data_IF_379865627905
#
_entry.id   IF_379865627905
#
_cell.length_a   1.000
_cell.length_b   1.000
_cell.length_c   1.000
_cell.angle_alpha   90.00
_cell.angle_beta   90.00
_cell.angle_gamma   90.00
#
_symmetry.space_group_name_H-M   'P 1'
#
loop_
_entity.id
_entity.type
_entity.pdbx_description
1 polymer ?
#
# COMPACT_ATOMS: atom_id res chain seq x y z
N UNK A 1 -3.63 94.81 -43.19
CA UNK A 1 -5.37 94.89 -42.33
C UNK A 1 -5.69 93.23 -41.76
N UNK A 2 -5.22 93.06 -41.03
CA UNK A 2 -5.68 91.15 -40.37
C UNK A 2 -5.68 91.28 -39.00
N UNK A 3 -6.70 91.45 -38.31
CA UNK A 3 -6.98 91.28 -36.92
C UNK A 3 -6.97 89.90 -36.49
N UNK A 4 -5.54 89.62 -35.55
CA UNK A 4 -5.38 88.83 -34.47
C UNK A 4 -6.87 88.51 -33.30
N UNK A 5 -7.61 87.36 -33.60
CA UNK A 5 -8.66 87.09 -32.27
C UNK A 5 -7.70 86.42 -31.40
N UNK A 6 -7.69 86.38 -29.99
CA UNK A 6 -7.40 85.65 -28.99
C UNK A 6 -7.76 84.24 -28.44
N UNK A 7 -7.24 83.60 -28.93
CA UNK A 7 -7.78 81.84 -28.70
C UNK A 7 -8.32 82.05 -27.08
N UNK A 8 -9.08 81.40 -27.04
CA UNK A 8 -9.85 81.17 -25.60
C UNK A 8 -8.82 80.05 -25.20
N UNK A 9 -8.15 79.87 -23.78
CA UNK A 9 -7.70 79.05 -23.05
C UNK A 9 -8.77 77.82 -22.87
N UNK A 10 -8.29 76.66 -23.10
CA UNK A 10 -9.33 75.61 -22.92
C UNK A 10 -8.82 74.85 -21.59
N UNK A 11 -9.31 75.30 -20.75
CA UNK A 11 -9.04 74.60 -19.20
C UNK A 11 -9.23 72.82 -19.38
N UNK A 12 -8.21 72.28 -19.28
CA UNK A 12 -7.30 70.53 -19.46
C UNK A 12 -7.91 70.52 -17.99
N UNK A 13 -9.50 69.69 -17.95
CA UNK A 13 -9.66 69.31 -16.76
C UNK A 13 -8.98 67.65 -16.47
N UNK A 14 -8.14 68.44 -15.22
CA UNK A 14 -7.43 67.43 -14.33
C UNK A 14 -7.93 65.67 -14.62
N UNK A 15 -7.63 65.09 -15.30
CA UNK A 15 -8.01 63.32 -15.35
C UNK A 15 -7.13 62.76 -13.97
N UNK A 16 -7.61 62.41 -13.15
CA UNK A 16 -6.88 61.91 -11.72
C UNK A 16 -6.38 60.31 -12.20
N UNK A 17 -5.16 60.68 -12.33
CA UNK A 17 -4.34 59.16 -13.05
C UNK A 17 -4.24 58.50 -11.19
N UNK A 18 -5.26 57.56 -11.16
CA UNK A 18 -5.36 56.52 -10.63
C UNK A 18 -4.04 56.02 -10.79
N UNK A 19 -2.75 56.01 -9.67
CA UNK A 19 -2.14 54.83 -10.01
C UNK A 19 -2.84 53.22 -10.06
N UNK A 20 -2.11 52.82 -10.99
CA UNK A 20 -2.50 51.48 -11.09
C UNK A 20 -1.78 50.56 -9.76
N UNK A 21 -1.76 50.19 -9.21
CA UNK A 21 -1.36 49.15 -8.28
C UNK A 21 -1.08 48.21 -8.89
N UNK A 22 0.53 47.92 -9.27
CA UNK A 22 1.02 47.24 -10.01
C UNK A 22 1.14 46.01 -8.72
N UNK A 23 -0.25 44.76 -9.01
CA UNK A 23 -0.48 44.00 -8.04
C UNK A 23 0.34 43.12 -8.18
N UNK A 24 1.48 43.42 -6.88
CA UNK A 24 2.73 42.84 -6.29
C UNK A 24 1.76 41.59 -5.48
N UNK A 25 1.71 40.57 -6.31
CA UNK A 25 1.19 39.29 -5.51
C UNK A 25 1.71 38.91 -4.26
N UNK A 26 1.24 40.14 -3.33
CA UNK A 26 1.58 40.09 -1.59
C UNK A 26 1.39 38.40 -1.63
N UNK A 27 2.91 37.31 -1.21
CA UNK A 27 2.77 36.31 -0.48
C UNK A 27 2.38 36.36 0.65
N UNK A 28 1.15 36.94 0.76
CA UNK A 28 0.57 37.33 2.31
C UNK A 28 1.03 35.48 3.00
N UNK A 29 1.35 35.86 4.11
CA UNK A 29 1.63 35.34 5.22
C UNK A 29 0.96 34.13 5.38
N UNK A 30 1.40 32.88 4.95
CA UNK A 30 0.60 31.33 4.80
C UNK A 30 -0.36 31.53 5.84
N UNK A 31 -1.67 31.28 6.19
CA UNK A 31 -2.73 31.41 6.87
C UNK A 31 -2.23 30.30 7.73
N UNK A 32 -2.62 30.52 9.15
CA UNK A 32 -2.12 29.28 10.01
C UNK A 32 -3.08 27.70 9.69
N UNK A 33 -3.69 28.27 9.42
CA UNK A 33 -4.54 26.43 8.16
C UNK A 33 -3.42 25.89 7.54
N UNK A 34 -2.73 26.51 6.76
CA UNK A 34 -1.93 26.37 5.73
C UNK A 34 -0.84 25.87 5.97
N UNK A 35 -0.34 26.10 6.90
CA UNK A 35 0.99 26.11 8.04
C UNK A 35 0.86 25.01 8.59
N UNK A 36 -0.57 24.67 9.33
CA UNK A 36 -1.05 23.38 9.97
C UNK A 36 -1.20 22.01 8.89
N UNK A 37 -1.38 22.42 7.73
CA UNK A 37 -1.44 21.24 6.90
C UNK A 37 -0.21 20.78 6.13
N UNK A 38 0.78 21.60 6.28
CA UNK A 38 2.33 21.39 5.68
C UNK A 38 2.73 20.90 6.97
N UNK A 39 2.62 20.89 8.15
CA UNK A 39 3.23 20.31 9.56
C UNK A 39 2.27 19.38 9.28
N UNK A 40 1.12 18.72 9.10
CA UNK A 40 0.94 17.49 9.48
C UNK A 40 1.12 16.23 8.03
N UNK A 41 1.47 17.42 6.94
CA UNK A 41 2.21 16.66 6.37
C UNK A 41 3.73 16.02 5.60
N UNK A 42 4.30 17.11 6.65
CA UNK A 42 5.65 16.79 6.81
C UNK A 42 5.47 15.67 8.40
N UNK A 43 4.76 15.53 9.17
CA UNK A 43 4.74 14.45 10.37
C UNK A 43 4.56 13.39 9.91
N UNK A 44 3.44 13.31 9.08
CA UNK A 44 3.10 11.98 8.19
C UNK A 44 4.35 11.79 7.44
N UNK A 45 5.11 12.18 6.47
CA UNK A 45 6.09 11.71 5.82
C UNK A 45 7.48 10.92 6.79
N UNK A 46 7.66 11.97 7.92
CA UNK A 46 8.36 11.57 9.00
C UNK A 46 8.05 10.53 9.67
N UNK A 47 6.70 9.57 10.09
CA UNK A 47 6.28 8.71 10.82
C UNK A 47 6.10 7.69 10.02
N UNK A 48 6.06 7.29 8.59
CA UNK A 48 5.77 6.60 7.70
C UNK A 48 6.71 6.12 7.03
N UNK A 49 7.17 4.73 6.78
CA UNK A 49 7.98 3.84 6.27
C UNK A 49 7.93 4.11 4.45
N UNK A 50 6.86 4.16 4.50
CA UNK A 50 6.16 4.69 3.12
C UNK A 50 4.98 5.47 2.63
N UNK A 51 5.57 5.97 1.25
CA UNK A 51 3.83 7.06 0.74
C UNK A 51 4.12 6.83 -0.88
N UNK A 52 2.91 6.52 -1.22
CA UNK A 52 2.89 5.75 -2.72
C UNK A 52 1.36 6.90 -3.28
N UNK A 53 2.11 7.41 -4.07
CA UNK A 53 1.32 8.88 -5.03
C UNK A 53 0.57 8.10 -5.96
N UNK A 54 -0.92 7.82 -5.91
CA UNK A 54 -1.68 7.80 -6.96
C UNK A 54 -2.61 9.13 -7.85
N UNK A 55 -3.07 9.01 -8.78
CA UNK A 55 -3.91 9.71 -9.67
C UNK A 55 -5.38 8.92 -9.46
N UNK A 56 -6.40 9.87 -8.69
CA UNK A 56 -7.73 9.46 -8.38
C UNK A 56 -9.12 9.55 -9.03
N UNK A 57 -8.66 10.63 -10.77
CA UNK A 57 -9.60 11.24 -11.06
C UNK A 57 -10.10 10.14 -11.86
N UNK A 58 -11.83 10.12 -12.04
CA UNK A 58 -12.64 9.29 -12.54
C UNK A 58 -12.91 7.86 -11.28
N UNK A 59 -12.63 8.12 -10.07
CA UNK A 59 -13.10 7.36 -9.34
C UNK A 59 -14.80 8.13 -8.50
N UNK A 60 -15.15 7.22 -8.68
CA UNK A 60 -16.72 7.40 -7.91
C UNK A 60 -16.74 6.85 -6.48
N UNK A 61 -17.79 8.33 -5.81
CA UNK A 61 -17.59 8.00 -4.72
C UNK A 61 -17.56 6.84 -3.86
N UNK A 62 -18.53 6.13 -4.10
CA UNK A 62 -18.43 4.36 -3.84
C UNK A 62 -17.17 3.57 -3.72
N UNK A 63 -16.46 3.69 -4.74
CA UNK A 63 -15.39 3.58 -5.42
C UNK A 63 -14.06 3.40 -4.63
N UNK A 64 -14.08 4.89 -4.15
CA UNK A 64 -13.17 5.99 -3.25
C UNK A 64 -13.28 5.38 -1.52
N UNK A 65 -14.52 5.12 -1.53
CA UNK A 65 -14.71 4.69 -0.03
C UNK A 65 -14.24 2.85 0.60
N UNK A 66 -14.91 2.18 -1.05
CA UNK A 66 -13.77 0.94 -0.81
C UNK A 66 -12.52 0.64 -1.25
N UNK A 67 -12.15 1.88 -1.91
CA UNK A 67 -10.42 2.11 -1.70
C UNK A 67 -9.92 2.47 -0.87
N UNK A 68 -10.68 3.16 0.50
CA UNK A 68 -9.78 3.66 1.77
C UNK A 68 -10.01 2.51 2.62
N UNK A 69 -11.22 1.65 2.82
CA UNK A 69 -11.46 0.44 3.32
C UNK A 69 -10.39 -0.59 3.20
N UNK A 70 -9.83 -0.86 2.31
CA UNK A 70 -9.00 -1.75 1.53
C UNK A 70 -8.00 -1.68 2.02
N UNK A 71 -7.78 0.13 1.75
CA UNK A 71 -6.15 0.68 2.33
C UNK A 71 -5.89 0.85 4.03
N UNK A 72 -7.41 0.69 5.08
CA UNK A 72 -6.99 0.50 5.99
C UNK A 72 -6.66 -1.05 6.73
N UNK A 73 -7.11 -1.74 5.91
CA UNK A 73 -7.24 -3.30 6.08
C UNK A 73 -5.73 -3.07 5.76
N UNK A 74 -5.27 -3.07 5.60
CA UNK A 74 -3.94 -3.05 4.74
C UNK A 74 -2.62 -2.47 5.37
N UNK A 75 -3.24 -1.32 6.54
CA UNK A 75 -2.45 -0.39 7.53
C UNK A 75 -2.34 0.88 7.17
N UNK A 76 -3.01 1.18 5.78
CA UNK A 76 -2.44 2.57 4.90
C UNK A 76 -3.52 3.85 5.54
N UNK A 77 -3.08 4.78 5.48
CA UNK A 77 -4.02 5.75 5.25
C UNK A 77 -4.15 6.74 4.52
N UNK A 78 -5.19 7.23 3.44
CA UNK A 78 -5.77 7.43 2.22
C UNK A 78 -6.23 8.58 2.18
N UNK A 79 -4.85 9.60 1.87
CA UNK A 79 -5.53 11.48 2.09
C UNK A 79 -5.40 12.21 0.36
N UNK A 80 -6.28 13.16 0.54
CA UNK A 80 -5.58 13.80 -0.43
C UNK A 80 -5.53 15.45 -0.36
N UNK A 81 -4.77 16.02 -0.47
CA UNK A 81 -4.00 16.96 -0.27
C UNK A 81 -3.85 18.01 -1.64
N UNK A 82 -3.46 18.90 -1.30
CA UNK A 82 -3.25 20.38 -2.58
C UNK A 82 -1.46 20.22 -2.60
N UNK A 83 -1.25 19.95 -3.87
CA UNK A 83 -0.24 19.70 -4.74
C UNK A 83 0.91 20.56 -4.19
N UNK A 84 0.17 22.01 -4.25
CA UNK A 84 1.36 23.30 -3.62
C UNK A 84 1.54 23.02 -2.22
N UNK A 85 0.76 22.37 -1.06
CA UNK A 85 1.33 22.37 0.69
C UNK A 85 2.22 21.18 0.23
N UNK A 86 2.11 19.99 -0.59
CA UNK A 86 2.80 18.48 -0.61
C UNK A 86 4.43 19.03 -0.92
N UNK A 87 4.45 20.02 -2.11
CA UNK A 87 5.51 20.39 -2.50
C UNK A 87 6.16 21.22 -1.14
N UNK A 88 5.69 22.11 -0.41
CA UNK A 88 6.48 22.74 0.40
C UNK A 88 7.33 21.52 1.76
N UNK A 89 6.33 20.67 2.22
CA UNK A 89 6.50 19.44 2.74
C UNK A 89 7.78 18.99 2.30
N UNK A 90 7.37 18.39 0.96
CA UNK A 90 8.86 17.55 0.50
C UNK A 90 10.30 18.10 0.06
N UNK A 91 9.92 19.11 0.08
CA UNK A 91 11.37 20.60 -0.51
C UNK A 91 12.13 20.68 0.62
N UNK A 92 11.38 20.47 2.22
CA UNK A 92 12.01 20.72 3.44
C UNK A 92 12.86 19.40 3.67
N UNK A 93 11.94 18.33 3.14
CA UNK A 93 12.46 16.88 3.21
C UNK A 93 13.86 16.14 2.87
N UNK A 94 13.69 17.01 1.44
CA UNK A 94 14.62 16.98 0.38
C UNK A 94 14.40 15.69 -0.16
N UNK A 95 13.08 15.40 -0.64
CA UNK A 95 12.79 14.45 -1.57
C UNK A 95 12.44 14.62 -3.11
N UNK A 96 12.39 14.10 -4.17
CA UNK A 96 12.78 14.53 -5.07
C UNK A 96 11.39 13.89 -5.98
N UNK A 97 10.06 14.08 -5.52
CA UNK A 97 8.66 13.71 -5.65
C UNK A 97 7.59 14.67 -6.32
N UNK A 98 8.54 16.04 -6.82
CA UNK A 98 7.95 17.36 -7.56
C UNK A 98 7.04 16.90 -8.43
N UNK A 99 7.82 16.03 -9.85
CA UNK A 99 7.31 15.57 -11.26
C UNK A 99 6.50 14.80 -10.59
N UNK A 100 5.81 14.15 -9.81
CA UNK A 100 4.94 13.09 -9.31
C UNK A 100 3.44 14.49 -8.94
N UNK A 101 3.53 15.10 -8.95
CA UNK A 101 2.79 15.87 -7.92
C UNK A 101 2.07 16.76 -8.94
N UNK A 102 1.66 16.08 -10.08
CA UNK A 102 0.77 16.51 -11.07
C UNK A 102 -0.39 16.42 -11.31
N UNK A 103 -1.40 17.12 -11.32
CA UNK A 103 -2.37 17.14 -11.78
C UNK A 103 -3.55 16.25 -10.15
N UNK A 104 -4.43 15.74 -10.33
CA UNK A 104 -5.05 14.90 -9.16
C UNK A 104 -4.23 14.08 -8.47
N UNK A 105 -3.87 14.33 -7.03
CA UNK A 105 -2.97 13.48 -6.45
C UNK A 105 -3.13 13.25 -4.80
N UNK A 106 -3.58 12.12 -4.61
CA UNK A 106 -3.88 11.69 -3.53
C UNK A 106 -2.50 10.89 -3.08
N UNK A 107 -2.14 10.94 -1.59
CA UNK A 107 -1.10 10.09 -1.10
C UNK A 107 -1.74 8.80 -0.24
N UNK A 108 -1.09 7.56 -0.15
CA UNK A 108 -1.66 6.38 0.18
C UNK A 108 0.00 6.27 1.61
N UNK A 109 -0.18 6.77 2.66
CA UNK A 109 0.64 6.60 3.57
C UNK A 109 0.35 5.50 4.44
N UNK A 110 1.79 4.66 4.76
CA UNK A 110 1.84 3.59 5.36
C UNK A 110 1.59 3.97 6.91
N UNK A 111 0.51 3.56 7.73
CA UNK A 111 0.24 3.62 9.00
C UNK A 111 0.53 2.69 9.83
N UNK A 112 0.32 2.73 11.05
CA UNK A 112 -0.07 1.79 11.78
C UNK A 112 -1.47 1.03 11.70
N UNK A 113 -1.27 -0.56 11.58
CA UNK A 113 -2.38 -1.26 11.35
C UNK A 113 -3.04 -1.22 13.02
N UNK A 114 -4.93 -1.46 12.41
CA UNK A 114 -5.41 -2.25 13.03
C UNK A 114 -5.27 -2.22 14.84
N UNK A 115 -4.42 -2.95 14.50
CA UNK A 115 -3.76 -4.16 15.57
C UNK A 115 -2.49 -3.36 16.30
N UNK A 116 -1.96 -2.36 16.05
CA UNK A 116 -0.87 -1.43 16.67
C UNK A 116 0.47 -1.90 15.89
N UNK A 117 0.40 -2.78 15.27
CA UNK A 117 1.44 -3.58 13.96
C UNK A 117 2.00 -1.95 13.21
N UNK A 118 2.79 -2.10 12.97
CA UNK A 118 3.50 -1.15 11.89
C UNK A 118 3.22 -1.66 11.23
N UNK A 119 2.25 -0.59 9.89
CA UNK A 119 2.11 -1.10 8.47
C UNK A 119 2.97 -1.62 7.84
N UNK A 120 2.17 -2.52 6.58
CA UNK A 120 3.22 -3.57 5.76
C UNK A 120 3.35 -2.63 4.38
N UNK A 121 4.21 -1.37 4.16
CA UNK A 121 4.23 -1.08 2.45
C UNK A 121 3.97 -1.78 1.08
N UNK A 122 4.24 -3.31 1.42
CA UNK A 122 4.31 -4.59 0.27
C UNK A 122 2.83 -4.33 0.31
N UNK A 123 1.97 -4.34 1.54
CA UNK A 123 0.76 -4.56 1.83
C UNK A 123 -0.17 -3.65 1.18
N UNK A 124 0.05 -2.47 1.06
CA UNK A 124 -0.47 -1.32 0.64
C UNK A 124 -0.33 -1.45 -0.77
N UNK A 125 1.06 -1.84 -1.43
CA UNK A 125 1.26 -1.27 -3.02
C UNK A 125 0.47 -2.50 -3.26
N UNK A 126 0.51 -4.07 -2.78
CA UNK A 126 -0.59 -4.57 -2.91
C UNK A 126 -2.16 -4.70 -3.45
N UNK A 127 -2.56 -3.99 -2.18
CA UNK A 127 -3.78 -3.23 -2.60
C UNK A 127 -4.35 -2.29 -3.79
N UNK A 128 -3.47 -1.52 -3.27
CA UNK A 128 -3.43 -0.45 -4.44
C UNK A 128 -3.18 -1.22 -5.68
N UNK A 129 -2.49 -2.14 -6.44
CA UNK A 129 -2.11 -2.57 -7.32
C UNK A 129 -3.58 -3.84 -8.24
N UNK A 130 -3.98 -4.23 -6.77
CA UNK A 130 -5.69 -4.89 -7.15
C UNK A 130 -6.81 -4.30 -6.82
N UNK A 131 -7.04 -2.97 -6.56
CA UNK A 131 -7.87 -1.89 -6.82
C UNK A 131 -7.93 -1.69 -8.15
N UNK A 132 -6.32 -1.18 -8.61
CA UNK A 132 -5.77 -0.60 -10.10
C UNK A 132 -6.25 -1.63 -10.81
N UNK A 133 -5.96 -2.76 -10.66
CA UNK A 133 -6.68 -4.06 -11.47
C UNK A 133 -8.10 -4.02 -11.87
N UNK A 134 -9.05 -3.55 -10.55
CA UNK A 134 -10.30 -3.51 -11.16
C UNK A 134 -10.73 -2.20 -11.47
N UNK A 135 -10.09 -1.08 -11.24
CA UNK A 135 -10.79 0.41 -11.53
C UNK A 135 -9.82 1.21 -12.25
N UNK A 136 -9.72 0.97 -13.63
CA UNK A 136 -8.59 1.37 -14.50
C UNK A 136 -8.78 2.58 -14.28
N UNK A 137 -9.27 3.71 -13.50
CA UNK A 137 -9.22 5.59 -13.03
C UNK A 137 -7.97 5.25 -12.11
N UNK A 138 -7.73 4.56 -11.68
CA UNK A 138 -6.83 4.43 -10.33
C UNK A 138 -5.54 4.39 -11.28
N UNK A 139 -4.57 5.79 -11.12
CA UNK A 139 -3.17 5.56 -11.86
C UNK A 139 -1.83 5.71 -10.70
N UNK A 140 -1.33 4.63 -10.40
CA UNK A 140 0.06 4.67 -9.34
C UNK A 140 1.18 5.82 -10.07
N UNK A 141 1.36 6.89 -9.73
CA UNK A 141 2.23 7.50 -10.11
C UNK A 141 3.79 7.27 -9.63
N UNK A 142 4.06 6.81 -8.43
CA UNK A 142 5.18 6.62 -8.07
C UNK A 142 5.12 6.74 -6.55
N UNK A 143 5.93 6.75 -5.87
CA UNK A 143 6.25 6.85 -4.30
C UNK A 143 7.30 6.85 -3.37
N UNK A 144 7.86 6.93 -2.24
CA UNK A 144 8.73 6.93 -1.58
C UNK A 144 8.71 5.95 -0.80
N UNK A 145 10.09 5.27 0.09
CA UNK A 145 10.21 4.43 0.27
C UNK A 145 11.60 4.66 1.16
N UNK A 146 11.84 4.90 2.27
CA UNK A 146 12.95 5.37 3.22
C UNK A 146 13.56 6.06 2.68
N UNK A 147 13.03 7.12 2.38
CA UNK A 147 13.70 8.65 1.63
C UNK A 147 13.80 8.21 -0.26
N UNK A 148 13.88 6.98 -0.18
CA UNK A 148 14.21 6.92 -2.03
C UNK A 148 12.98 6.77 -2.94
N UNK A 149 12.87 7.36 -4.02
CA UNK A 149 11.94 7.86 -4.81
C UNK A 149 11.56 6.52 -5.65
N UNK A 150 10.65 6.00 -5.39
CA UNK A 150 10.67 4.30 -6.43
C UNK A 150 9.45 4.57 -7.56
N UNK A 151 10.12 4.37 -8.96
CA UNK A 151 9.25 4.41 -9.94
C UNK A 151 7.57 3.55 -9.96
N UNK A 152 6.99 3.53 -10.74
CA UNK A 152 5.51 2.90 -10.65
C UNK A 152 6.42 1.59 -11.11
N UNK A 153 7.24 1.19 -11.96
CA UNK A 153 7.78 -0.30 -12.06
C UNK A 153 7.67 -1.16 -10.73
N UNK A 154 9.04 -0.25 -9.78
CA UNK A 154 9.03 -0.46 -8.89
C UNK A 154 8.29 -1.03 -7.60
N UNK A 155 7.44 0.00 -7.35
CA UNK A 155 5.89 0.14 -6.79
C UNK A 155 5.22 -1.69 -7.50
N UNK A 156 5.04 -1.89 -8.81
CA UNK A 156 4.67 -3.03 -9.48
C UNK A 156 5.31 -4.23 -8.86
N UNK A 157 6.36 -4.49 -8.75
CA UNK A 157 7.61 -5.59 -8.27
C UNK A 157 7.35 -5.58 -6.58
N UNK A 158 7.39 -4.35 -6.03
CA UNK A 158 6.78 -4.26 -4.50
C UNK A 158 5.68 -5.18 -4.12
N UNK A 159 4.62 -4.83 -4.97
CA UNK A 159 3.51 -5.56 -4.75
C UNK A 159 3.16 -6.79 -5.42
N UNK A 160 4.01 -7.27 -6.03
CA UNK A 160 4.66 -9.02 -6.41
C UNK A 160 5.24 -9.72 -4.57
N UNK A 161 6.01 -8.54 -3.56
CA UNK A 161 6.89 -9.09 -2.99
C UNK A 161 5.47 -10.18 -2.12
N UNK A 162 5.76 -11.04 -1.10
CA UNK A 162 5.21 -11.69 -0.10
C UNK A 162 5.29 -10.40 1.17
N UNK A 163 4.44 -10.21 2.46
CA UNK A 163 4.19 -9.72 3.20
C UNK A 163 5.56 -9.98 4.18
N UNK A 164 5.83 -9.35 4.86
CA UNK A 164 6.58 -9.48 6.05
C UNK A 164 6.81 -11.16 6.87
N UNK A 165 5.17 -10.87 7.13
CA UNK A 165 5.29 -12.38 7.91
C UNK A 165 5.30 -13.58 6.64
N UNK A 166 4.94 -13.67 6.06
CA UNK A 166 4.86 -14.65 4.96
C UNK A 166 6.22 -14.81 5.10
N UNK A 167 7.58 -14.21 4.68
CA UNK A 167 8.57 -13.94 4.13
C UNK A 167 9.23 -14.54 5.69
N UNK A 168 8.80 -14.36 6.99
CA UNK A 168 9.55 -14.92 8.37
C UNK A 168 9.36 -16.40 8.18
N UNK A 169 8.40 -16.76 7.73
CA UNK A 169 7.65 -18.13 7.81
C UNK A 169 8.07 -18.55 7.06
N UNK A 170 8.04 -18.32 5.56
CA UNK A 170 9.12 -18.96 4.33
C UNK A 170 10.84 -19.19 5.28
N UNK A 171 11.20 -18.72 5.64
CA UNK A 171 12.71 -18.09 6.71
C UNK A 171 12.63 -19.61 7.44
N UNK A 172 11.80 -19.78 8.44
CA UNK A 172 11.36 -20.51 9.91
C UNK A 172 11.23 -21.92 8.33
N UNK A 173 10.58 -21.90 7.98
CA UNK A 173 10.19 -23.45 7.05
C UNK A 173 11.66 -23.58 6.04
N UNK A 174 12.45 -22.95 5.44
CA UNK A 174 13.57 -23.31 5.02
C UNK A 174 14.72 -23.91 6.07
N UNK A 175 14.64 -23.09 7.16
CA UNK A 175 15.40 -23.70 8.04
C UNK A 175 15.03 -24.71 9.27
N UNK A 176 13.96 -25.20 9.16
CA UNK A 176 13.55 -26.57 9.54
C UNK A 176 12.66 -27.63 8.09
N UNK A 177 13.08 -27.32 6.98
CA UNK A 177 12.93 -28.10 6.05
C UNK A 177 14.26 -29.52 5.90
N UNK A 178 15.83 -29.03 6.04
CA UNK A 178 16.64 -29.83 6.44
C UNK A 178 16.26 -31.25 7.31
N UNK A 179 15.61 -30.82 8.36
CA UNK A 179 15.29 -31.42 9.80
C UNK A 179 14.02 -32.34 9.12
N UNK A 180 13.41 -31.79 8.90
CA UNK A 180 12.46 -32.54 8.39
C UNK A 180 12.26 -33.78 7.31
N UNK A 181 12.86 -33.15 6.38
CA UNK A 181 13.61 -34.51 5.59
C UNK A 181 14.10 -35.45 6.42
N UNK A 182 15.15 -35.10 7.00
CA UNK A 182 15.97 -36.25 7.41
C UNK A 182 15.24 -36.87 8.65
N UNK A 183 14.54 -36.38 9.24
CA UNK A 183 13.25 -37.31 9.84
C UNK A 183 12.50 -38.31 9.06
N UNK A 184 12.06 -37.66 7.95
CA UNK A 184 10.92 -38.36 7.10
C UNK A 184 11.59 -39.66 6.59
N UNK A 185 13.49 -39.32 6.16
CA UNK A 185 13.80 -40.49 5.56
C UNK A 185 14.10 -41.51 6.58
N UNK A 186 14.55 -41.17 8.04
CA UNK A 186 14.46 -42.73 8.63
C UNK A 186 13.14 -43.23 8.86
N UNK A 187 11.91 -42.33 8.63
CA UNK A 187 11.08 -42.79 9.16
C UNK A 187 10.63 -43.64 7.82
N UNK A 188 11.38 -43.36 6.74
CA UNK A 188 10.70 -43.86 5.18
C UNK A 188 10.85 -45.92 5.57
N UNK A 189 12.21 -45.80 6.26
CA UNK A 189 12.84 -47.58 6.20
C UNK A 189 11.66 -48.49 7.08
N UNK A 190 10.91 -47.84 8.06
CA UNK A 190 9.94 -48.70 9.01
C UNK A 190 8.79 -48.65 8.06
N UNK A 191 8.36 -47.55 7.57
CA UNK A 191 6.96 -47.29 6.85
C UNK A 191 7.36 -48.39 5.57
N UNK A 192 8.54 -48.27 4.59
CA UNK A 192 8.45 -49.43 3.57
C UNK A 192 8.44 -50.60 3.86
N UNK A 193 8.53 -50.86 4.94
CA UNK A 193 8.67 -52.16 5.35
C UNK A 193 7.32 -52.94 6.17
N UNK A 194 6.36 -51.63 6.79
CA UNK A 194 5.28 -51.60 6.95
C UNK A 194 4.13 -52.03 5.36
N UNK A 195 4.67 -51.17 4.67
CA UNK A 195 3.99 -51.45 3.23
C UNK A 195 4.22 -52.31 2.62
N UNK A 196 5.25 -53.31 2.41
CA UNK A 196 5.69 -54.25 2.17
C UNK A 196 4.81 -55.48 3.26
N UNK A 197 5.20 -55.97 4.02
CA UNK A 197 4.52 -56.81 5.18
C UNK A 197 2.60 -56.67 4.79
N UNK A 198 2.47 -55.12 4.73
CA UNK A 198 0.63 -55.24 4.47
C UNK A 198 0.30 -55.59 2.72
N UNK A 199 1.26 -55.54 2.10
CA UNK A 199 1.16 -56.21 0.66
C UNK A 199 1.15 -57.80 0.54
N UNK A 200 2.16 -58.35 1.49
CA UNK A 200 2.14 -59.48 1.68
C UNK A 200 1.23 -60.45 2.37
N UNK A 201 0.65 -59.22 2.95
CA UNK A 201 -1.12 -60.20 3.75
C UNK A 201 -2.04 -59.94 2.51
N UNK A 202 -2.19 -58.64 2.00
CA UNK A 202 -3.40 -58.50 0.62
C UNK A 202 -2.97 -59.57 -0.63
N UNK A 203 -1.71 -60.16 -0.74
CA UNK A 203 -1.94 -60.88 -1.45
C UNK A 203 -1.86 -62.92 -1.09
N UNK A 204 -2.51 -62.45 0.20
CA UNK A 204 -2.86 -63.75 0.31
C UNK A 204 -1.90 -64.18 1.53
N UNK A 205 -0.63 -63.82 1.91
CA UNK A 205 0.27 -64.47 2.87
C UNK A 205 1.15 -65.22 2.41
N UNK A 206 2.52 -64.89 2.64
CA UNK A 206 3.98 -65.65 2.33
C UNK A 206 3.45 -67.36 2.71
N UNK A 207 3.62 -68.04 1.63
CA UNK A 207 3.98 -70.14 1.52
C UNK A 207 4.15 -70.28 2.12
N UNK A 208 2.82 -70.55 3.63
CA UNK A 208 3.69 -71.11 4.58
C UNK A 208 2.58 -70.96 5.92
N UNK A 209 2.00 -69.84 6.15
CA UNK A 209 1.33 -69.57 6.91
C UNK A 209 0.37 -70.21 7.34
N UNK A 210 -0.09 -70.38 8.43
CA UNK A 210 -1.53 -70.89 8.52
C UNK A 210 -2.79 -69.79 8.16
N UNK A 211 -3.84 -70.58 7.73
CA UNK A 211 -4.74 -70.06 7.60
C UNK A 211 -5.89 -68.84 8.74
N UNK A 212 -5.58 -67.67 8.32
CA UNK A 212 -6.66 -66.72 9.20
C UNK A 212 -6.96 -67.27 10.48
N UNK A 213 -7.13 -66.59 12.03
CA UNK A 213 -7.55 -66.09 12.96
C UNK A 213 -8.44 -65.26 12.44
N UNK A 214 -9.60 -65.56 12.21
CA UNK A 214 -10.84 -64.22 12.12
C UNK A 214 -10.86 -63.67 13.16
N UNK A 215 -10.52 -62.10 13.84
CA UNK A 215 -11.02 -61.08 15.02
C UNK A 215 -11.60 -60.65 14.55
N UNK A 216 -12.94 -61.40 14.22
CA UNK A 216 -14.07 -60.61 14.41
C UNK A 216 -14.50 -60.34 16.26
N UNK A 217 -15.04 -59.02 15.87
CA UNK A 217 -15.54 -58.40 17.36
C UNK A 217 -14.16 -57.57 18.43
N UNK A 218 -14.01 -56.05 17.81
CA UNK A 218 -14.80 -55.32 19.13
C UNK A 218 -14.79 -53.74 18.29
N UNK A 219 -15.74 -54.15 17.71
CA UNK A 219 -16.83 -52.75 17.42
C UNK A 219 -18.10 -52.60 18.44
N UNK A 220 -17.78 -51.65 19.46
CA UNK A 220 -19.17 -50.68 19.85
C UNK A 220 -18.25 -50.52 21.42
N UNK A 221 -17.97 -49.99 21.89
CA UNK A 221 -18.40 -48.96 23.08
C UNK A 221 -16.77 -47.45 22.98
N UNK A 222 -17.69 -46.60 22.18
CA UNK A 222 -17.49 -45.17 22.47
C UNK A 222 -18.58 -44.46 21.94
N UNK A 223 -19.40 -44.38 22.26
CA UNK A 223 -20.73 -42.76 22.22
C UNK A 223 -21.18 -42.80 23.23
N UNK A 224 -21.44 -42.39 24.11
CA UNK A 224 -22.01 -41.98 25.47
C UNK A 224 -21.05 -41.34 26.57
N UNK A 225 -20.66 -39.59 26.60
CA UNK A 225 -20.83 -39.30 27.44
C UNK A 225 -20.35 -37.96 27.10
N UNK A 226 -21.59 -36.99 26.61
CA UNK A 226 -21.12 -35.67 26.58
C UNK A 226 -23.36 -34.99 27.30
N UNK A 227 -23.24 -34.81 28.39
CA UNK A 227 -23.81 -33.76 29.08
C UNK A 227 -23.19 -32.72 29.58
#
# INVERSE_FOLDING_TARGET
CGRLRPVAATETRGGSHRPTEEGGVSVGEPRAEKLAVVEEVREKFSASDAAILTEYRGLDVPAMAELRKALREAGGEYKVYKNTLVRFAVDELGLEVEDLLTGPTAIAFVGEQSDGSAGDPVALARALKDFAKANESLVIKGGVLDEQRLTVEEILVLAEIAPREELLARLAGAMAAPMQQFAALLNALPQNLAYALKALIDEGGAPGAPASVETSAVDEADAEVAD
#
